data_IF_875540500364
#
_entry.id   IF_875540500364
#
_cell.length_a   1.000
_cell.length_b   1.000
_cell.length_c   1.000
_cell.angle_alpha   90.00
_cell.angle_beta   90.00
_cell.angle_gamma   90.00
#
_symmetry.space_group_name_H-M   'P 1'
#
loop_
_entity.id
_entity.type
_entity.pdbx_description
1 polymer ?
#
# COMPACT_ATOMS: atom_id res chain seq x y z
N UNK A 1 42.64 15.58 12.11
CA UNK A 1 41.08 15.42 12.97
C UNK A 1 40.86 14.32 11.68
N UNK A 2 40.74 13.04 12.68
CA UNK A 2 40.59 12.14 12.03
C UNK A 2 39.13 11.73 12.20
N UNK A 3 38.47 11.92 10.89
CA UNK A 3 36.95 11.48 10.78
C UNK A 3 36.48 10.45 11.33
N UNK A 4 35.42 10.23 12.07
CA UNK A 4 34.94 8.86 13.16
C UNK A 4 34.68 8.31 11.39
N UNK A 5 35.08 6.50 11.62
CA UNK A 5 34.07 6.04 10.44
C UNK A 5 33.08 4.90 10.94
N UNK A 6 32.06 5.65 11.93
CA UNK A 6 30.92 4.77 12.21
C UNK A 6 29.83 5.80 12.66
N UNK A 7 29.66 6.83 11.64
CA UNK A 7 28.12 7.41 11.81
C UNK A 7 27.68 5.64 11.20
N UNK A 8 26.90 5.16 12.41
CA UNK A 8 26.10 4.38 11.36
C UNK A 8 24.54 4.89 11.77
N UNK A 9 24.39 4.73 10.22
CA UNK A 9 23.30 5.21 9.61
C UNK A 9 22.07 4.46 9.79
N UNK A 10 21.09 4.81 11.16
CA UNK A 10 19.93 3.72 11.93
C UNK A 10 19.06 3.66 11.22
N UNK A 11 19.31 2.48 10.68
CA UNK A 11 18.10 1.92 9.36
C UNK A 11 17.21 1.40 9.87
N UNK A 12 15.87 1.66 9.51
CA UNK A 12 14.73 1.20 9.73
C UNK A 12 14.48 -0.22 9.45
N UNK A 13 14.86 -1.41 9.68
CA UNK A 13 14.20 -2.51 9.71
C UNK A 13 13.38 -2.75 10.65
N UNK A 14 11.92 -3.18 9.22
CA UNK A 14 10.59 -3.41 9.53
C UNK A 14 10.24 -4.95 8.90
N UNK A 15 9.62 -5.85 9.32
CA UNK A 15 9.17 -7.14 8.65
C UNK A 15 8.16 -7.14 8.43
N UNK A 16 7.15 -6.42 9.23
CA UNK A 16 5.73 -6.28 8.20
C UNK A 16 5.40 -4.82 8.72
N UNK A 17 4.43 -4.29 8.63
CA UNK A 17 3.64 -2.98 8.56
C UNK A 17 3.61 -2.17 7.37
N UNK A 18 3.20 -0.64 7.88
CA UNK A 18 2.71 -0.37 7.43
C UNK A 18 3.56 1.54 7.50
N UNK A 19 3.92 1.68 6.08
CA UNK A 19 4.75 3.52 5.29
C UNK A 19 3.55 3.86 5.04
N UNK A 20 3.53 5.25 5.42
CA UNK A 20 3.02 6.77 5.29
C UNK A 20 3.34 7.73 5.90
N UNK A 21 3.28 9.13 5.31
CA UNK A 21 3.24 10.23 6.00
C UNK A 21 2.85 10.75 7.39
N UNK A 22 1.82 10.27 7.38
CA UNK A 22 0.75 10.29 8.41
C UNK A 22 0.39 9.49 9.32
N UNK A 23 0.25 8.48 10.10
CA UNK A 23 -0.46 6.92 10.25
C UNK A 23 -0.81 7.32 11.38
N UNK A 24 -0.91 8.49 12.60
CA UNK A 24 -1.84 8.32 13.34
C UNK A 24 -3.08 7.79 13.82
N UNK A 25 -3.64 7.50 12.61
CA UNK A 25 -5.03 6.81 12.89
C UNK A 25 -5.50 6.04 12.33
N UNK A 26 -4.51 4.98 12.10
CA UNK A 26 -4.16 3.92 11.62
C UNK A 26 -4.97 2.54 12.89
N UNK A 27 -5.86 1.80 12.39
CA UNK A 27 -6.47 0.91 12.91
C UNK A 27 -5.39 -0.40 12.43
N UNK A 28 -4.41 -0.36 11.16
CA UNK A 28 -3.70 -1.35 10.94
C UNK A 28 -2.84 -2.31 11.34
N UNK A 29 -2.49 -1.68 12.57
CA UNK A 29 -1.54 -2.83 13.72
C UNK A 29 -2.88 -3.71 14.16
N UNK A 30 -3.65 -2.81 14.94
CA UNK A 30 -4.67 -3.74 15.51
C UNK A 30 -5.13 -5.01 14.68
N UNK A 31 -5.49 -4.36 13.62
CA UNK A 31 -6.30 -5.69 12.56
C UNK A 31 -5.39 -6.78 12.64
N UNK A 32 -3.86 -6.15 11.73
CA UNK A 32 -2.97 -7.42 11.50
C UNK A 32 -2.73 -8.07 12.66
N UNK A 33 -2.68 -7.73 13.86
CA UNK A 33 -2.03 -8.62 15.07
C UNK A 33 -3.14 -9.02 16.01
N UNK A 34 -4.47 -8.93 15.62
CA UNK A 34 -5.66 -9.73 15.25
C UNK A 34 -5.66 -11.15 14.47
N UNK A 35 -4.93 -10.72 13.09
CA UNK A 35 -5.53 -11.51 12.39
C UNK A 35 -4.38 -12.74 12.15
N UNK A 36 -3.60 -12.77 12.92
CA UNK A 36 -2.37 -13.28 13.11
C UNK A 36 -0.99 -13.10 13.41
N UNK A 37 -0.64 -14.41 14.61
CA UNK A 37 0.67 -13.62 15.02
C UNK A 37 1.84 -13.37 14.67
N UNK A 38 2.40 -12.09 14.52
CA UNK A 38 3.54 -11.15 13.97
C UNK A 38 3.64 -9.99 14.58
N UNK A 39 4.37 -9.46 14.44
CA UNK A 39 4.32 -7.95 15.16
C UNK A 39 4.15 -6.90 13.57
N UNK A 40 3.62 -6.09 13.52
CA UNK A 40 3.15 -5.04 12.46
C UNK A 40 3.34 -3.56 12.84
N UNK A 41 4.33 -3.16 12.32
CA UNK A 41 4.94 -1.83 12.46
C UNK A 41 3.53 -0.46 11.87
N UNK A 42 3.54 0.48 12.27
CA UNK A 42 3.56 1.76 11.84
C UNK A 42 4.89 2.61 11.86
N UNK A 43 5.08 2.72 10.41
CA UNK A 43 6.38 3.32 9.97
C UNK A 43 5.86 4.94 9.33
N UNK A 44 6.34 6.06 10.43
CA UNK A 44 5.42 7.40 9.08
C UNK A 44 6.86 8.04 8.75
N UNK A 45 7.12 7.89 7.20
CA UNK A 45 8.22 8.28 6.77
C UNK A 45 8.01 10.19 5.88
N UNK A 46 8.98 10.87 6.44
CA UNK A 46 9.30 11.85 5.18
C UNK A 46 9.51 11.08 3.82
N UNK A 47 9.57 12.20 2.81
CA UNK A 47 9.87 11.51 1.32
C UNK A 47 11.10 11.27 1.26
N UNK A 48 12.29 12.14 2.11
CA UNK A 48 13.76 11.77 2.29
C UNK A 48 13.89 10.41 2.58
N UNK A 49 13.20 9.93 4.10
CA UNK A 49 13.47 8.86 4.76
C UNK A 49 12.91 7.32 3.63
N UNK A 50 11.66 7.74 3.21
CA UNK A 50 10.82 7.06 2.08
C UNK A 50 11.71 6.69 1.23
N UNK A 51 12.79 7.32 -0.01
CA UNK A 51 13.31 6.99 -0.16
C UNK A 51 14.77 5.99 -0.11
N UNK A 52 15.12 6.17 1.03
CA UNK A 52 16.13 5.49 1.84
C UNK A 52 15.39 3.73 2.58
N UNK A 53 14.48 4.30 2.47
CA UNK A 53 14.03 2.89 3.17
C UNK A 53 12.99 1.89 2.13
N UNK A 54 12.99 2.53 0.72
CA UNK A 54 12.69 1.65 -0.45
C UNK A 54 13.89 1.25 -1.09
N UNK A 55 14.76 1.92 -1.06
CA UNK A 55 16.24 1.59 -1.53
C UNK A 55 16.99 0.54 -1.17
N UNK A 56 16.25 0.21 0.36
CA UNK A 56 17.42 -1.15 1.39
C UNK A 56 16.71 -2.18 1.56
N UNK A 57 15.49 -2.18 0.58
CA UNK A 57 14.02 -3.67 0.71
C UNK A 57 14.26 -4.32 1.99
N UNK A 58 14.34 -3.54 3.53
CA UNK A 58 14.60 -4.08 4.70
C UNK A 58 13.82 -4.43 4.87
N UNK A 59 12.30 -5.47 4.27
CA UNK A 59 11.10 -5.68 4.87
C UNK A 59 10.70 -7.31 4.39
N UNK A 60 9.76 -7.68 4.69
CA UNK A 60 9.52 -8.83 4.29
C UNK A 60 7.93 -8.90 3.16
N UNK A 61 7.34 -8.08 4.19
CA UNK A 61 5.88 -7.64 2.93
C UNK A 61 5.31 -6.02 3.86
N UNK A 62 4.87 -5.06 3.44
CA UNK A 62 4.34 -3.52 3.66
C UNK A 62 2.99 -3.68 3.01
N UNK A 63 2.08 -2.53 3.92
CA UNK A 63 1.38 -1.81 3.34
C UNK A 63 1.89 -0.41 3.00
N UNK A 64 1.02 -0.16 2.20
CA UNK A 64 2.12 1.69 1.54
C UNK A 64 0.53 2.58 1.61
N UNK A 65 -0.06 3.54 2.31
CA UNK A 65 -0.98 4.63 2.44
C UNK A 65 -0.15 5.89 1.81
N UNK A 66 -1.30 7.01 1.69
CA UNK A 66 -0.91 8.28 1.63
C UNK A 66 0.17 9.02 2.20
N UNK A 67 1.41 9.63 0.63
CA UNK A 67 1.03 9.74 -0.42
C UNK A 67 1.59 8.81 -1.24
N UNK A 68 2.28 7.45 -0.44
CA UNK A 68 3.14 6.98 -1.30
C UNK A 68 2.78 5.78 -2.29
N UNK A 69 1.48 5.31 -2.14
CA UNK A 69 0.84 4.29 -3.20
C UNK A 69 1.29 4.30 -4.73
N UNK A 70 1.93 5.93 -5.33
CA UNK A 70 2.33 5.76 -6.41
C UNK A 70 3.61 5.73 -6.58
N UNK A 71 4.35 6.32 -5.50
CA UNK A 71 5.75 6.25 -5.49
C UNK A 71 6.51 5.47 -4.96
N UNK A 72 6.06 4.40 -4.67
CA UNK A 72 6.66 2.91 -4.87
C UNK A 72 6.78 2.34 -5.68
N UNK A 73 5.57 2.69 -7.11
CA UNK A 73 6.13 2.32 -8.17
C UNK A 73 7.48 1.96 -9.16
N UNK A 74 8.26 2.79 -9.18
CA UNK A 74 9.67 2.56 -9.78
C UNK A 74 10.62 1.66 -9.03
N UNK A 75 9.86 1.49 -7.64
CA UNK A 75 10.93 0.13 -6.89
C UNK A 75 10.67 -1.22 -7.73
N UNK A 76 9.36 -1.59 -7.84
CA UNK A 76 8.95 -2.80 -7.78
C UNK A 76 9.04 -3.22 -8.87
N UNK A 77 9.58 -4.89 -8.89
CA UNK A 77 9.76 -5.66 -10.02
C UNK A 77 9.00 -6.11 -10.98
N UNK A 78 7.90 -6.35 -9.68
CA UNK A 78 6.25 -6.86 -10.49
C UNK A 78 5.17 -5.91 -9.86
N UNK A 79 4.29 -5.74 -10.62
CA UNK A 79 3.13 -5.23 -10.15
C UNK A 79 1.82 -6.37 -10.71
N UNK A 80 1.00 -6.51 -10.19
CA UNK A 80 -0.44 -7.39 -10.39
C UNK A 80 -0.72 -6.52 -11.38
N UNK A 81 -1.90 -7.25 -12.02
CA UNK A 81 -3.05 -6.22 -13.24
C UNK A 81 -3.46 -5.75 -12.52
N UNK A 82 -4.04 -5.66 -11.43
CA UNK A 82 -5.12 -4.72 -11.15
C UNK A 82 -4.14 -3.59 -10.09
N UNK A 83 -3.41 -3.15 -9.32
CA UNK A 83 -2.46 -2.28 -9.33
C UNK A 83 -1.89 -1.70 -10.86
N UNK A 84 -1.54 -2.10 -11.60
CA UNK A 84 -1.38 -1.55 -13.06
C UNK A 84 -2.27 -0.64 -13.66
N UNK A 85 -3.79 -1.54 -13.40
CA UNK A 85 -4.86 -1.17 -13.85
C UNK A 85 -5.01 0.41 -13.20
N UNK A 86 -5.14 0.31 -12.10
CA UNK A 86 -5.26 1.67 -10.83
C UNK A 86 -4.55 2.43 -11.20
N UNK A 87 -2.92 2.08 -11.19
CA UNK A 87 -1.84 3.10 -11.21
C UNK A 87 -1.84 3.48 -9.64
N UNK A 88 -1.83 2.69 -9.11
CA UNK A 88 -1.86 2.63 -7.57
C UNK A 88 -1.47 1.43 -6.54
N UNK A 89 -0.60 1.39 -6.15
CA UNK A 89 0.31 -0.28 -4.86
C UNK A 89 0.12 0.67 -3.55
N UNK A 90 -0.86 -0.63 -2.86
CA UNK A 90 -1.15 -0.71 -1.26
C UNK A 90 -0.51 -1.79 -0.15
N UNK A 91 0.07 -2.70 -0.98
CA UNK A 91 1.09 -3.84 -0.77
C UNK A 91 1.91 -4.28 -1.78
N UNK A 92 3.01 -4.00 -0.85
CA UNK A 92 4.08 -4.75 -1.32
C UNK A 92 4.91 -5.73 -1.02
N UNK A 93 5.34 -6.98 -1.47
CA UNK A 93 5.82 -8.03 -0.74
C UNK A 93 6.95 -8.11 -1.11
N UNK A 94 8.06 -8.58 -0.46
CA UNK A 94 9.71 -8.72 -0.88
C UNK A 94 9.56 -10.19 -0.65
N UNK A 95 9.79 -11.22 -2.00
CA UNK A 95 10.08 -12.26 -2.43
C UNK A 95 11.81 -12.41 -2.74
N UNK A 96 12.47 -12.82 -1.76
CA UNK A 96 13.76 -13.07 -2.11
C UNK A 96 14.32 -11.62 -2.87
N UNK A 97 14.23 -10.84 -1.92
CA UNK A 97 14.88 -9.70 -3.10
C UNK A 97 13.92 -8.55 -4.19
N UNK A 98 13.02 -9.74 -4.45
CA UNK A 98 11.88 -9.17 -5.71
C UNK A 98 10.50 -8.44 -4.93
N UNK A 99 10.46 -7.10 -5.20
CA UNK A 99 9.39 -6.45 -4.87
C UNK A 99 8.18 -6.64 -5.69
N UNK A 100 7.28 -7.35 -5.47
CA UNK A 100 6.11 -7.24 -5.75
C UNK A 100 4.93 -6.80 -5.15
N UNK A 101 4.32 -5.89 -6.03
CA UNK A 101 3.28 -4.87 -5.75
C UNK A 101 1.95 -5.39 -6.39
N UNK A 102 0.80 -5.21 -4.96
CA UNK A 102 -0.36 -5.17 -5.50
C UNK A 102 -1.45 -4.05 -4.85
N UNK A 103 -2.45 -4.21 -5.57
CA UNK A 103 -3.66 -3.05 -4.64
C UNK A 103 -4.82 -4.00 -3.99
N UNK A 104 -4.95 -4.13 -2.94
CA UNK A 104 -5.96 -5.05 -2.15
C UNK A 104 -7.19 -3.80 -2.01
N UNK A 105 -7.45 -3.00 -2.12
CA UNK A 105 -8.62 -2.10 -2.09
C UNK A 105 -9.08 -2.32 -3.31
N UNK A 106 -9.01 -2.61 -4.12
CA UNK A 106 -9.58 -3.38 -5.70
C UNK A 106 -10.68 -4.79 -4.79
N UNK A 107 -9.85 -5.49 -4.59
CA UNK A 107 -10.15 -6.66 -4.23
C UNK A 107 -11.85 -6.64 -2.84
N UNK A 108 -10.88 -5.47 -1.95
CA UNK A 108 -12.01 -5.36 -0.83
C UNK A 108 -13.16 -4.24 -1.20
N UNK A 109 -13.37 -3.41 -1.87
CA UNK A 109 -14.11 -2.71 -2.22
C UNK A 109 -15.41 -3.74 -3.04
N UNK A 110 -14.78 -4.37 -4.31
CA UNK A 110 -15.49 -5.83 -5.12
C UNK A 110 -16.24 -6.35 -3.96
N UNK A 111 -15.84 -6.79 -2.81
CA UNK A 111 -16.13 -7.97 -1.62
C UNK A 111 -17.31 -7.13 -0.68
N UNK A 112 -16.59 -6.10 -0.68
CA UNK A 112 -18.04 -5.34 0.47
C UNK A 112 -19.14 -4.86 -0.42
N UNK A 113 -19.08 -4.56 -1.92
CA UNK A 113 -20.36 -4.86 -2.88
C UNK A 113 -20.78 -5.39 -2.66
N UNK A 114 -20.83 -7.02 -2.91
CA UNK A 114 -21.07 -7.96 -2.89
C UNK A 114 -21.63 -9.14 -1.86
N UNK A 115 -20.91 -8.33 -0.73
CA UNK A 115 -21.51 -8.72 0.68
C UNK A 115 -22.91 -8.52 0.97
N UNK A 116 -22.92 -7.20 0.59
CA UNK A 116 -24.25 -5.87 1.02
C UNK A 116 -25.34 -6.01 -0.19
N UNK A 117 -25.11 -6.81 -1.12
CA UNK A 117 -25.78 -7.30 -2.63
C UNK A 117 -26.06 -5.83 -2.91
N UNK A 118 -25.35 -5.03 -2.92
CA UNK A 118 -25.25 -3.79 -4.47
C UNK A 118 -24.91 -4.25 -5.43
N UNK A 119 -25.95 -4.54 -6.65
CA UNK A 119 -25.71 -4.26 -7.66
C UNK A 119 -25.46 -2.77 -8.57
N UNK A 120 -24.28 -3.20 -9.46
CA UNK A 120 -24.07 -2.03 -10.01
C UNK A 120 -23.91 -2.02 -11.66
N UNK A 121 -24.50 -3.34 -12.19
CA UNK A 121 -24.55 -3.58 -13.59
C UNK A 121 -25.42 -2.19 -14.05
N UNK A 122 -25.22 -1.72 -14.93
CA UNK A 122 -25.95 -0.48 -15.73
C UNK A 122 -26.26 0.69 -15.10
N UNK A 123 -25.73 0.94 -13.80
CA UNK A 123 -26.24 2.01 -13.01
C UNK A 123 -25.38 2.90 -13.17
N UNK A 124 -26.03 4.54 -13.03
CA UNK A 124 -25.23 5.56 -13.13
C UNK A 124 -24.42 5.43 -11.99
N UNK A 125 -23.47 5.85 -11.56
CA UNK A 125 -21.98 5.69 -10.60
C UNK A 125 -21.64 7.45 -10.36
N UNK A 126 -21.70 7.67 -9.53
CA UNK A 126 -20.77 9.04 -9.07
C UNK A 126 -19.88 8.98 -7.67
N UNK A 127 -18.89 9.28 -7.84
CA UNK A 127 -17.44 9.16 -7.07
C UNK A 127 -16.68 10.65 -6.95
N UNK A 128 -17.13 10.93 -5.07
CA UNK A 128 -16.57 12.22 -4.93
C UNK A 128 -15.05 12.00 -4.33
N UNK A 129 -14.10 12.53 -4.65
CA UNK A 129 -12.89 12.24 -4.61
C UNK A 129 -12.25 12.05 -5.68
N UNK A 130 -10.62 12.68 -5.57
CA UNK A 130 -10.01 11.99 -6.72
C UNK A 130 -8.43 11.73 -6.30
N UNK A 131 -8.42 11.10 -4.72
CA UNK A 131 -7.31 10.42 -4.23
C UNK A 131 -7.25 8.92 -4.27
N UNK A 132 -6.49 8.19 -4.01
CA UNK A 132 -5.51 6.91 -4.05
C UNK A 132 -6.80 5.91 -3.97
N UNK A 133 -7.76 6.09 -2.98
CA UNK A 133 -9.01 4.93 -3.35
C UNK A 133 -9.65 5.03 -4.19
N UNK A 134 -9.75 6.26 -4.64
CA UNK A 134 -11.02 6.58 -5.74
C UNK A 134 -10.92 5.92 -6.83
N UNK A 135 -9.41 5.96 -7.49
CA UNK A 135 -8.96 5.39 -8.59
C UNK A 135 -9.75 3.28 -8.32
N UNK A 136 -9.13 2.71 -7.49
CA UNK A 136 -9.73 1.68 -6.60
C UNK A 136 -11.38 1.29 -7.35
N UNK A 137 -11.99 2.63 -6.21
CA UNK A 137 -13.59 2.57 -6.74
C UNK A 137 -13.53 2.53 -8.25
N UNK A 138 -13.31 3.25 -8.75
CA UNK A 138 -13.28 3.80 -10.23
C UNK A 138 -13.64 2.46 -10.71
N UNK A 139 -12.48 1.47 -10.77
CA UNK A 139 -11.69 0.16 -11.59
C UNK A 139 -12.51 -0.61 -11.13
N UNK A 140 -13.41 -0.53 -9.77
CA UNK A 140 -14.44 -1.95 -9.65
C UNK A 140 -15.61 -1.49 -9.87
N UNK A 141 -16.13 0.05 -10.18
CA UNK A 141 -17.51 0.41 -10.92
C UNK A 141 -17.06 -0.24 -11.93
N UNK A 142 -16.27 0.35 -12.54
CA UNK A 142 -16.29 -0.28 -14.09
C UNK A 142 -16.36 -1.74 -14.46
N UNK A 143 -15.52 -2.57 -13.76
CA UNK A 143 -15.37 -4.15 -13.79
C UNK A 143 -16.70 -4.40 -13.27
N UNK A 144 -17.90 -3.89 -12.56
CA UNK A 144 -19.06 -4.39 -12.57
C UNK A 144 -20.21 -3.86 -12.87
N UNK A 145 -19.89 -3.46 -14.36
CA UNK A 145 -20.51 -2.86 -15.59
C UNK A 145 -21.59 -1.38 -15.35
N UNK A 146 -20.45 -0.37 -14.67
CA UNK A 146 -21.50 0.95 -14.30
C UNK A 146 -21.02 1.88 -15.61
N UNK A 147 -22.29 2.51 -15.76
CA UNK A 147 -22.55 3.36 -17.24
C UNK A 147 -21.22 4.61 -16.65
#
# INVERSE_FOLDING_TARGET
>A
MIQNPFETEEYIIMNYGLIGEKLGHSYSKDIHEMLADYTYDLCPLTKEEFKTFMEKHAFNAINVTIPYKQDVIPYLDEIDENAKAIGAVNTIVNKDGKLCGHNTDFSGFMYMLKKHDISIEGKKCVVLGAGGASKAVVAVLKKMGAK
#
